data_IF_726375400325
#
_entry.id   IF_726375400325
#
_cell.length_a   1.000
_cell.length_b   1.000
_cell.length_c   1.000
_cell.angle_alpha   90.00
_cell.angle_beta   90.00
_cell.angle_gamma   90.00
#
_symmetry.space_group_name_H-M   'P 1'
#
loop_
_entity.id
_entity.type
_entity.pdbx_description
1 polymer ?
#
# COMPACT_ATOMS: atom_id res chain seq x y z
N UNK A 1 -1.39 22.31 13.69
CA UNK A 1 -2.91 21.23 13.87
C UNK A 1 -3.28 21.14 12.72
N UNK A 2 -3.61 21.98 12.15
CA UNK A 2 -4.20 22.08 10.54
C UNK A 2 -3.27 21.26 9.47
N UNK A 3 -2.17 21.23 8.89
CA UNK A 3 -1.47 20.48 8.30
C UNK A 3 -0.89 18.98 8.81
N UNK A 4 -1.48 18.37 9.99
CA UNK A 4 -1.17 17.49 10.58
C UNK A 4 -2.35 16.83 10.08
N UNK A 5 -3.38 16.95 10.04
CA UNK A 5 -4.86 16.67 9.90
C UNK A 5 -4.83 16.48 8.20
N UNK A 6 -4.16 17.44 7.66
CA UNK A 6 -4.56 17.13 6.18
C UNK A 6 -3.43 16.41 5.49
N UNK A 7 -2.09 16.38 6.40
CA UNK A 7 -1.45 14.90 6.50
C UNK A 7 -2.11 13.03 7.30
N UNK A 8 -2.67 13.43 7.51
CA UNK A 8 -3.22 11.90 8.26
C UNK A 8 -4.71 11.55 7.15
N UNK A 9 -5.29 12.89 6.96
CA UNK A 9 -6.26 12.87 5.48
C UNK A 9 -5.63 11.83 4.31
N UNK A 10 -4.90 12.74 4.15
CA UNK A 10 -3.60 11.83 2.90
C UNK A 10 -3.35 10.21 3.22
N UNK A 11 -2.96 9.87 4.12
CA UNK A 11 -2.82 8.82 4.56
C UNK A 11 -3.80 7.77 5.17
N UNK A 12 -4.97 8.29 5.53
CA UNK A 12 -6.46 7.66 5.58
C UNK A 12 -6.80 7.79 4.28
N UNK A 13 -7.13 8.83 3.09
CA UNK A 13 -7.14 8.30 1.39
C UNK A 13 -6.31 7.05 0.67
N UNK A 14 -4.98 7.36 1.24
CA UNK A 14 -4.42 5.83 0.90
C UNK A 14 -4.57 4.74 1.78
N UNK A 15 -5.25 4.31 2.09
CA UNK A 15 -5.37 3.27 3.04
C UNK A 15 -7.28 2.49 2.73
N UNK A 16 -7.64 3.62 2.37
CA UNK A 16 -8.88 3.31 1.89
C UNK A 16 -9.22 3.47 0.57
N UNK A 17 -9.22 2.29 -0.22
CA UNK A 17 -9.78 1.68 -1.10
C UNK A 17 -10.44 0.24 -0.66
N UNK A 18 -11.96 0.69 -1.27
CA UNK A 18 -13.34 -0.19 -1.10
C UNK A 18 -13.27 -1.18 -2.35
N UNK A 19 -13.56 -2.20 -2.55
CA UNK A 19 -13.53 -2.97 -3.59
C UNK A 19 -14.77 -3.17 -4.18
N UNK A 20 -14.21 -2.85 -5.98
CA UNK A 20 -14.92 -2.75 -6.70
C UNK A 20 -15.97 -4.13 -7.05
N UNK A 21 -16.87 -3.60 -7.48
CA UNK A 21 -18.18 -4.55 -7.59
C UNK A 21 -17.45 -5.28 -9.09
N UNK A 22 -17.55 -6.30 -9.21
CA UNK A 22 -17.82 -7.38 -10.66
C UNK A 22 -18.11 -8.98 -10.38
N UNK A 23 -18.90 -8.90 -10.74
CA UNK A 23 -19.33 -10.55 -11.14
C UNK A 23 -19.28 -11.55 -10.12
N UNK A 24 -20.08 -11.60 -9.51
CA UNK A 24 -20.01 -12.30 -8.29
C UNK A 24 -20.87 -13.80 -8.76
N UNK A 25 -20.06 -15.26 -8.65
CA UNK A 25 -21.16 -16.44 -8.74
C UNK A 25 -20.48 -17.14 -7.24
N UNK A 26 -21.89 -17.42 -6.95
CA UNK A 26 -21.94 -18.42 -5.79
C UNK A 26 -22.02 -20.37 -6.09
N UNK A 27 -21.08 -20.59 -5.82
CA UNK A 27 -20.77 -22.40 -6.04
C UNK A 27 -21.42 -23.06 -5.02
N UNK A 28 -22.20 -23.67 -4.67
CA UNK A 28 -22.88 -24.55 -3.73
C UNK A 28 -22.06 -25.98 -4.44
N UNK A 29 -21.15 -26.47 -3.11
CA UNK A 29 -20.50 -27.75 -2.96
C UNK A 29 -21.15 -28.68 -2.43
N UNK A 30 -21.23 -30.26 -2.87
CA UNK A 30 -21.97 -31.32 -2.40
C UNK A 30 -21.95 -31.78 -1.20
N UNK A 31 -21.09 -31.06 -0.22
CA UNK A 31 -20.87 -30.64 0.84
C UNK A 31 -21.56 -30.10 1.85
N UNK A 32 -22.55 -29.65 1.31
CA UNK A 32 -22.99 -28.17 1.95
C UNK A 32 -22.30 -26.68 1.72
N UNK A 33 -21.09 -26.97 1.56
CA UNK A 33 -20.43 -25.32 1.81
C UNK A 33 -20.21 -24.63 0.10
N UNK A 34 -21.12 -23.38 0.58
CA UNK A 34 -20.78 -22.24 -0.42
C UNK A 34 -19.99 -21.64 -0.48
N UNK A 35 -19.23 -21.57 -1.88
CA UNK A 35 -18.18 -20.62 -1.65
C UNK A 35 -18.54 -19.36 -2.87
N UNK A 36 -17.88 -18.18 -2.68
CA UNK A 36 -18.78 -17.12 -3.70
C UNK A 36 -17.02 -16.30 -3.90
N UNK A 37 -17.21 -15.85 -5.05
CA UNK A 37 -15.95 -15.27 -5.91
C UNK A 37 -16.06 -14.73 -7.45
N UNK A 38 -15.85 -13.96 -8.18
CA UNK A 38 -15.57 -13.95 -9.25
C UNK A 38 -15.29 -14.66 -10.55
N UNK A 39 -15.80 -15.73 -11.82
CA UNK A 39 -15.65 -16.66 -12.00
C UNK A 39 -14.48 -16.02 -12.75
N UNK A 40 -13.25 -16.93 -13.02
CA UNK A 40 -12.05 -16.98 -13.41
C UNK A 40 -12.01 -18.06 -14.84
N UNK A 41 -12.50 -19.00 -14.69
CA UNK A 41 -12.21 -20.32 -15.72
C UNK A 41 -13.74 -21.22 -15.37
N UNK A 42 -14.24 -21.86 -16.68
CA UNK A 42 -14.75 -22.80 -15.86
C UNK A 42 -14.68 -24.21 -17.14
N UNK A 43 -13.99 -25.21 -16.99
CA UNK A 43 -13.86 -26.54 -18.08
C UNK A 43 -15.29 -27.41 -17.57
N UNK A 44 -14.91 -28.55 -18.12
CA UNK A 44 -15.95 -30.21 -17.89
C UNK A 44 -15.44 -30.69 -16.75
N UNK A 45 -14.08 -30.25 -16.24
CA UNK A 45 -13.26 -31.28 -15.03
C UNK A 45 -13.33 -29.98 -13.65
N UNK A 46 -13.51 -29.10 -13.90
CA UNK A 46 -13.20 -27.57 -12.83
C UNK A 46 -13.71 -26.76 -13.21
N UNK A 47 -13.28 -26.04 -12.13
CA UNK A 47 -14.33 -24.28 -12.18
C UNK A 47 -13.50 -23.18 -11.20
N UNK A 48 -12.44 -22.09 -11.62
CA UNK A 48 -11.97 -21.55 -10.94
C UNK A 48 -12.77 -20.72 -10.13
N UNK A 49 -12.36 -19.98 -9.06
CA UNK A 49 -12.88 -18.85 -8.60
C UNK A 49 -11.62 -17.76 -7.90
N UNK A 50 -11.51 -16.42 -8.52
CA UNK A 50 -11.40 -15.65 -7.50
C UNK A 50 -11.99 -15.72 -6.26
N UNK A 51 -11.53 -15.74 -4.96
CA UNK A 51 -12.19 -15.67 -4.09
C UNK A 51 -11.30 -14.87 -3.51
N UNK A 52 -12.03 -14.12 -2.02
CA UNK A 52 -11.43 -13.18 -1.09
C UNK A 52 -9.87 -13.54 -0.35
N UNK A 53 -9.95 -15.21 -0.18
CA UNK A 53 -8.44 -15.82 -0.14
C UNK A 53 -7.72 -16.42 -1.15
N UNK A 54 -8.28 -15.76 -2.20
CA UNK A 54 -7.33 -16.30 -3.76
C UNK A 54 -8.12 -17.10 -4.45
N UNK A 55 -6.82 -17.59 -5.62
CA UNK A 55 -7.78 -18.42 -6.32
C UNK A 55 -8.08 -19.62 -5.63
N UNK A 56 -9.19 -20.31 -6.25
CA UNK A 56 -9.29 -21.40 -5.71
C UNK A 56 -10.26 -22.29 -6.71
N UNK A 57 -9.41 -23.37 -6.94
CA UNK A 57 -9.87 -24.70 -7.85
C UNK A 57 -10.94 -25.56 -7.84
N UNK A 58 -12.25 -25.84 -7.73
CA UNK A 58 -13.11 -26.62 -7.59
C UNK A 58 -13.33 -27.64 -8.65
N UNK A 59 -12.70 -28.83 -8.68
CA UNK A 59 -13.52 -29.79 -9.35
C UNK A 59 -15.46 -30.28 -9.69
N UNK A 60 -15.64 -29.83 -10.88
CA UNK A 60 -17.00 -30.10 -10.96
C UNK A 60 -17.46 -30.96 -10.74
N UNK A 61 -16.79 -32.33 -9.86
CA UNK A 61 -17.48 -33.46 -9.24
C UNK A 61 -18.59 -33.07 -7.62
N UNK A 62 -17.24 -31.62 -7.18
CA UNK A 62 -17.80 -31.18 -5.95
C UNK A 62 -18.87 -30.16 -6.42
N UNK A 63 -18.96 -29.99 -7.13
CA UNK A 63 -20.31 -28.66 -7.19
C UNK A 63 -21.82 -29.31 -7.51
N UNK A 64 -22.54 -28.86 -6.54
CA UNK A 64 -23.81 -28.86 -6.56
C UNK A 64 -24.26 -28.18 -7.53
N UNK A 65 -24.45 -26.92 -7.21
CA UNK A 65 -25.31 -25.68 -8.10
C UNK A 65 -24.05 -24.76 -8.50
N UNK A 66 -24.27 -23.73 -9.40
CA UNK A 66 -24.19 -22.43 -9.73
C UNK A 66 -24.64 -21.45 -9.75
N UNK A 67 -24.84 -20.31 -9.27
CA UNK A 67 -25.89 -19.21 -9.13
C UNK A 67 -25.20 -18.05 -9.52
N UNK A 68 -25.73 -17.60 -10.31
CA UNK A 68 -25.24 -16.21 -10.71
C UNK A 68 -25.72 -14.80 -10.08
N UNK A 69 -25.06 -14.04 -8.83
CA UNK A 69 -25.99 -13.03 -7.97
C UNK A 69 -26.54 -12.07 -8.59
N UNK A 70 -25.69 -11.71 -9.88
CA UNK A 70 -25.95 -10.67 -11.10
C UNK A 70 -26.97 -11.29 -11.64
N UNK A 71 -28.42 -11.56 -11.72
CA UNK A 71 -29.05 -12.09 -13.38
C UNK A 71 -29.87 -13.39 -12.76
N UNK A 72 -31.58 -12.97 -12.73
CA UNK A 72 -31.99 -14.07 -13.08
C UNK A 72 -31.82 -14.77 -14.10
N UNK A 73 -31.42 -16.06 -14.19
CA UNK A 73 -31.52 -17.05 -14.67
C UNK A 73 -31.00 -18.41 -13.86
N UNK A 74 -31.61 -19.07 -13.47
CA UNK A 74 -31.50 -20.55 -13.34
C UNK A 74 -31.21 -21.68 -14.39
N UNK A 75 -29.67 -21.50 -14.86
CA UNK A 75 -29.75 -22.74 -15.86
C UNK A 75 -29.93 -24.52 -15.29
N UNK A 76 -31.26 -25.20 -15.26
CA UNK A 76 -30.78 -26.32 -14.70
C UNK A 76 -30.17 -27.16 -16.28
N UNK A 77 -29.02 -27.89 -15.67
CA UNK A 77 -28.01 -28.70 -17.07
C UNK A 77 -28.32 -30.48 -16.18
N UNK A 78 -29.46 -30.69 -17.32
CA UNK A 78 -30.06 -32.31 -17.51
C UNK A 78 -29.73 -32.35 -19.23
N UNK A 79 -28.89 -32.58 -20.07
CA UNK A 79 -28.76 -33.63 -20.68
C UNK A 79 -27.54 -33.91 -21.58
N UNK A 80 -27.16 -34.84 -21.26
CA UNK A 80 -25.78 -35.44 -22.17
C UNK A 80 -26.51 -36.31 -23.41
N UNK A 81 -26.26 -36.81 -24.84
CA UNK A 81 -24.86 -36.45 -24.65
C UNK A 81 -24.50 -36.25 -26.14
N UNK A 82 -23.34 -36.27 -27.25
CA UNK A 82 -23.12 -37.22 -28.50
C UNK A 82 -21.64 -36.88 -28.54
N UNK A 83 -21.40 -38.17 -28.68
CA UNK A 83 -19.76 -38.65 -29.42
C UNK A 83 -19.48 -38.05 -30.99
N UNK A 84 -18.38 -37.32 -30.99
CA UNK A 84 -17.58 -37.66 -32.42
C UNK A 84 -17.07 -36.53 -32.69
N UNK A 85 -15.21 -36.75 -32.87
CA UNK A 85 -14.48 -36.08 -33.66
C UNK A 85 -13.66 -34.95 -32.73
N UNK A 86 -12.79 -35.31 -31.81
CA UNK A 86 -11.79 -34.82 -31.40
C UNK A 86 -10.75 -34.86 -32.81
N UNK A 87 -10.54 -33.80 -33.62
CA UNK A 87 -9.21 -33.35 -34.65
C UNK A 87 -8.45 -32.89 -33.81
N UNK A 88 -7.53 -33.33 -33.01
CA UNK A 88 -6.52 -32.81 -32.32
C UNK A 88 -5.53 -32.37 -33.33
N UNK A 89 -6.01 -30.90 -33.42
CA UNK A 89 -4.67 -29.57 -33.97
C UNK A 89 -3.57 -29.39 -32.94
N UNK A 90 -2.51 -29.54 -33.04
CA UNK A 90 -1.65 -29.68 -32.20
C UNK A 90 -1.43 -28.30 -32.65
N UNK A 91 -1.66 -27.01 -32.61
CA UNK A 91 -1.16 -25.70 -32.72
C UNK A 91 -1.87 -24.74 -31.80
N UNK A 92 -1.80 -24.91 -30.28
CA UNK A 92 -1.79 -23.98 -29.21
C UNK A 92 -0.09 -23.56 -28.77
N UNK A 93 -0.09 -22.68 -29.26
CA UNK A 93 1.45 -22.00 -28.61
C UNK A 93 0.66 -21.52 -26.78
N UNK A 94 1.25 -22.00 -25.83
CA UNK A 94 0.54 -21.84 -24.67
C UNK A 94 0.54 -20.57 -24.64
N UNK A 95 -0.66 -19.53 -24.71
CA UNK A 95 -0.52 -18.04 -24.56
C UNK A 95 0.06 -17.97 -23.03
N UNK A 96 1.03 -17.32 -22.99
CA UNK A 96 1.66 -17.00 -21.43
C UNK A 96 0.34 -16.58 -20.87
N UNK A 97 0.04 -16.89 -19.43
CA UNK A 97 -1.21 -16.26 -18.83
C UNK A 97 0.25 -14.61 -18.05
N UNK A 98 -0.74 -13.67 -18.31
CA UNK A 98 -0.66 -12.28 -18.08
C UNK A 98 -0.80 -12.07 -16.56
N UNK A 99 0.44 -11.91 -15.81
CA UNK A 99 0.21 -11.58 -14.37
C UNK A 99 -0.73 -10.29 -14.36
N UNK A 100 -1.92 -10.32 -13.81
CA UNK A 100 -2.67 -8.92 -14.01
C UNK A 100 -2.61 -8.16 -12.34
N UNK A 101 -2.01 -8.77 -11.62
CA UNK A 101 -2.27 -8.06 -9.93
C UNK A 101 -2.39 -6.56 -10.13
N UNK A 102 -1.24 -6.12 -10.73
CA UNK A 102 -1.60 -4.86 -10.49
C UNK A 102 -1.91 -3.84 -11.60
N UNK A 103 -2.76 -4.34 -12.49
CA UNK A 103 -3.15 -4.07 -13.62
C UNK A 103 -4.15 -2.35 -13.06
N UNK A 104 -5.05 -2.62 -12.18
CA UNK A 104 -5.72 -2.01 -11.29
C UNK A 104 -5.06 -0.55 -10.75
N UNK A 105 -3.93 -0.51 -10.14
CA UNK A 105 -3.16 0.22 -9.83
C UNK A 105 -2.60 0.87 -10.90
N UNK A 106 -1.67 -0.23 -11.76
CA UNK A 106 -1.49 1.23 -13.19
C UNK A 106 -2.37 1.41 -13.63
N UNK A 107 -4.21 1.46 -13.99
CA UNK A 107 -5.23 2.34 -14.46
C UNK A 107 -5.11 3.62 -13.64
N UNK A 108 -5.54 2.99 -11.74
CA UNK A 108 -5.31 3.58 -11.54
C UNK A 108 -4.38 5.17 -11.15
N UNK A 109 -3.07 4.97 -11.03
CA UNK A 109 -1.94 5.57 -11.47
C UNK A 109 -1.97 6.29 -12.65
N UNK A 110 -2.26 6.18 -14.09
CA UNK A 110 -2.47 6.71 -15.20
C UNK A 110 -3.91 7.82 -15.14
N UNK A 111 -4.80 7.32 -14.21
CA UNK A 111 -6.12 8.26 -13.62
C UNK A 111 -5.44 9.34 -12.93
N UNK A 112 -4.87 9.21 -12.35
CA UNK A 112 -4.23 10.07 -11.36
C UNK A 112 -3.14 11.40 -11.66
N UNK A 113 -2.02 10.77 -12.26
CA UNK A 113 -1.50 11.78 -13.09
C UNK A 113 -2.21 12.06 -14.31
N UNK A 114 -2.79 11.68 -15.28
CA UNK A 114 -3.52 12.06 -16.08
C UNK A 114 -4.05 13.20 -15.89
N UNK A 115 -5.03 13.45 -15.30
CA UNK A 115 -6.16 14.08 -14.19
C UNK A 115 -5.02 15.31 -13.12
N UNK A 116 -3.83 14.99 -12.43
CA UNK A 116 -2.87 16.23 -11.90
C UNK A 116 -1.88 16.85 -12.71
N UNK A 117 -1.54 16.11 -13.51
CA UNK A 117 -0.25 16.42 -14.65
C UNK A 117 -0.83 16.63 -15.34
N UNK A 118 -1.78 16.11 -16.76
CA UNK A 118 -2.17 17.02 -17.90
C UNK A 118 -3.58 17.14 -17.69
N UNK A 119 -4.73 17.11 -16.87
CA UNK A 119 -5.73 17.81 -15.98
C UNK A 119 -5.67 18.71 -15.93
N UNK A 120 -5.07 19.32 -14.78
CA UNK A 120 -4.32 20.82 -14.15
C UNK A 120 -3.86 21.35 -15.12
N UNK A 121 -2.34 20.56 -15.66
CA UNK A 121 -1.36 21.29 -16.23
C UNK A 121 -1.88 21.77 -17.93
N UNK A 122 -2.95 21.21 -18.54
CA UNK A 122 -2.94 21.71 -20.40
C UNK A 122 -4.14 22.29 -19.83
N UNK A 123 -5.15 23.05 -19.11
CA UNK A 123 -5.57 24.30 -18.69
C UNK A 123 -4.56 25.38 -18.02
N UNK A 124 -3.83 24.85 -17.37
CA UNK A 124 -2.96 25.86 -16.59
C UNK A 124 -2.09 26.43 -17.62
N UNK A 125 -1.25 25.93 -18.67
CA UNK A 125 -0.88 26.03 -20.06
C UNK A 125 -1.52 27.04 -21.03
N UNK A 126 -2.61 26.89 -21.21
CA UNK A 126 -3.63 27.78 -21.60
C UNK A 126 -4.14 28.79 -20.94
N UNK A 127 -4.14 29.28 -19.79
CA UNK A 127 -4.62 30.32 -18.99
C UNK A 127 -5.81 30.13 -18.67
N UNK A 128 -6.19 28.80 -18.50
CA UNK A 128 -7.83 28.46 -17.97
C UNK A 128 -7.95 28.80 -16.84
N UNK A 129 -9.43 29.46 -16.16
CA UNK A 129 -9.54 29.86 -14.87
C UNK A 129 -9.96 28.08 -14.50
N UNK A 130 -8.83 27.20 -13.09
CA UNK A 130 -9.29 26.51 -12.54
C UNK A 130 -10.51 26.52 -11.30
N UNK A 131 -11.20 27.39 -11.29
CA UNK A 131 -12.72 27.61 -11.42
C UNK A 131 -13.77 27.17 -11.99
N UNK A 132 -13.31 27.62 -13.56
CA UNK A 132 -14.42 27.64 -14.80
C UNK A 132 -14.70 26.36 -14.53
N UNK A 133 -16.38 26.00 -15.51
CA UNK A 133 -16.79 24.83 -15.34
C UNK A 133 -16.30 24.43 -16.72
N UNK A 134 -15.65 24.98 -18.03
CA UNK A 134 -14.63 24.51 -18.77
C UNK A 134 -13.21 23.49 -17.92
N UNK A 135 -12.91 23.87 -16.97
CA UNK A 135 -11.51 23.73 -16.48
C UNK A 135 -11.66 22.60 -15.92
N UNK A 136 -13.09 22.41 -14.94
CA UNK A 136 -13.29 21.60 -14.26
C UNK A 136 -13.75 20.38 -15.09
N UNK A 137 -14.86 20.30 -16.14
CA UNK A 137 -14.89 19.94 -17.29
C UNK A 137 -13.73 18.99 -17.81
N UNK A 138 -13.23 19.41 -18.42
CA UNK A 138 -11.73 19.30 -18.92
C UNK A 138 -11.09 18.14 -18.02
N UNK A 139 -11.06 18.20 -16.56
CA UNK A 139 -10.31 17.52 -15.61
C UNK A 139 -11.05 16.19 -15.97
N UNK A 140 -12.67 16.19 -15.70
CA UNK A 140 -13.53 14.72 -16.02
C UNK A 140 -13.29 14.12 -17.06
N UNK A 141 -13.23 14.84 -18.27
CA UNK A 141 -13.07 14.23 -19.53
C UNK A 141 -11.54 13.64 -19.64
N UNK A 142 -10.56 14.25 -19.25
CA UNK A 142 -9.53 13.64 -19.25
C UNK A 142 -9.04 12.37 -18.07
N UNK A 143 -9.64 12.54 -16.95
CA UNK A 143 -9.74 11.56 -16.01
C UNK A 143 -10.08 10.13 -16.52
N UNK A 144 -11.57 10.54 -17.65
CA UNK A 144 -12.45 9.28 -17.80
C UNK A 144 -11.34 8.92 -19.11
N UNK A 145 -10.60 10.02 -19.97
CA UNK A 145 -10.15 9.54 -21.25
C UNK A 145 -8.50 8.18 -20.67
N UNK A 146 -8.26 8.74 -19.98
CA UNK A 146 -6.74 8.22 -18.98
C UNK A 146 -7.64 6.64 -18.48
N UNK A 147 -8.64 6.98 -17.86
CA UNK A 147 -9.03 5.35 -17.93
C UNK A 147 -8.82 3.95 -18.77
N UNK A 148 -10.07 5.14 -19.92
CA UNK A 148 -10.16 4.20 -21.15
C UNK A 148 -8.80 3.62 -21.52
N UNK A 149 -7.59 4.73 -22.09
CA UNK A 149 -6.79 4.30 -22.63
C UNK A 149 -6.18 3.26 -22.02
N UNK A 150 -5.28 3.77 -20.39
CA UNK A 150 -4.90 3.08 -19.78
C UNK A 150 -5.64 1.47 -19.21
N UNK A 151 -6.94 1.29 -19.71
CA UNK A 151 -7.48 -0.15 -19.26
C UNK A 151 -7.38 -0.95 -20.63
N UNK A 152 -7.58 0.01 -21.66
CA UNK A 152 -6.76 -0.99 -22.98
C UNK A 152 -5.23 -1.26 -23.37
N UNK A 153 -4.59 -0.39 -22.86
CA UNK A 153 -3.13 -0.30 -23.08
C UNK A 153 -2.54 -1.50 -21.80
N UNK A 154 -3.25 -2.22 -20.91
CA UNK A 154 -3.06 -3.06 -20.12
C UNK A 154 -3.10 -4.19 -20.33
N UNK A 155 -4.46 -4.49 -21.15
CA UNK A 155 -5.00 -5.68 -20.86
C UNK A 155 -4.01 -7.00 -21.34
N UNK A 156 -3.13 -6.26 -22.24
CA UNK A 156 -1.93 -7.62 -22.93
C UNK A 156 -0.61 -7.43 -21.89
N UNK A 157 -0.69 -6.66 -20.88
CA UNK A 157 0.70 -6.45 -20.51
C UNK A 157 0.42 -7.13 -19.11
N UNK A 158 2.22 -7.82 -18.78
CA UNK A 158 2.54 -8.73 -17.59
C UNK A 158 3.00 -7.66 -16.79
N UNK A 159 1.39 -7.37 -15.97
CA UNK A 159 1.55 -6.87 -14.69
C UNK A 159 1.41 -7.22 -13.45
N UNK A 160 2.99 -7.46 -12.58
CA UNK A 160 3.01 -7.84 -11.37
C UNK A 160 3.35 -7.14 -10.63
N UNK A 161 3.25 -7.08 -9.00
CA UNK A 161 3.15 -6.11 -8.58
C UNK A 161 4.32 -5.16 -7.96
N UNK A 162 5.34 -5.76 -8.17
CA UNK A 162 6.51 -5.17 -8.20
C UNK A 162 7.14 -4.29 -9.44
N UNK A 163 6.34 -4.75 -10.39
CA UNK A 163 6.64 -4.01 -11.68
C UNK A 163 6.02 -2.48 -11.23
N UNK A 164 4.64 -2.43 -10.77
CA UNK A 164 4.31 -0.81 -10.71
C UNK A 164 5.10 -0.50 -9.24
N UNK A 165 5.14 -0.97 -8.04
CA UNK A 165 5.82 -0.73 -7.32
C UNK A 165 6.92 0.43 -7.68
N UNK A 166 7.99 -0.20 -9.05
CA UNK A 166 9.44 0.54 -9.36
C UNK A 166 8.39 1.69 -10.45
N UNK A 167 7.52 1.61 -11.32
CA UNK A 167 6.80 2.70 -12.19
C UNK A 167 6.78 3.36 -10.80
N UNK A 168 5.78 3.37 -9.84
CA UNK A 168 5.59 4.65 -8.69
C UNK A 168 7.02 4.91 -8.48
N UNK A 169 7.76 4.71 -8.00
CA UNK A 169 9.48 5.00 -7.69
C UNK A 169 10.09 6.21 -8.70
N UNK A 170 9.66 5.68 -10.04
CA UNK A 170 10.02 6.45 -11.45
C UNK A 170 9.74 7.33 -11.87
N UNK A 171 8.23 7.31 -11.47
CA UNK A 171 6.93 8.64 -11.61
C UNK A 171 7.59 9.21 -10.50
N UNK A 172 7.42 9.12 -9.38
CA UNK A 172 8.10 9.95 -8.14
C UNK A 172 9.48 10.94 -8.62
N UNK A 173 10.42 9.77 -8.96
CA UNK A 173 11.75 10.68 -8.80
C UNK A 173 11.63 11.23 -10.18
N UNK A 174 10.93 11.16 -11.59
CA UNK A 174 10.57 12.04 -12.98
C UNK A 174 9.94 13.32 -12.12
N UNK A 175 9.11 13.31 -11.58
CA UNK A 175 8.57 14.61 -11.18
C UNK A 175 9.16 15.37 -9.91
N UNK A 176 10.17 14.69 -9.45
CA UNK A 176 10.87 15.57 -8.21
C UNK A 176 12.24 16.14 -9.22
N UNK A 177 12.79 15.46 -10.40
CA UNK A 177 13.64 16.05 -11.31
C UNK A 177 14.02 17.19 -11.42
N UNK A 178 13.13 17.74 -11.44
CA UNK A 178 13.13 19.20 -11.64
C UNK A 178 13.73 20.06 -10.50
N UNK A 179 13.92 19.62 -9.17
CA UNK A 179 14.85 20.15 -8.36
C UNK A 179 16.52 19.97 -8.32
N UNK A 180 16.69 18.95 -8.64
CA UNK A 180 18.35 19.21 -9.47
C UNK A 180 18.84 20.21 -10.55
N UNK A 181 17.36 20.49 -11.86
CA UNK A 181 17.26 21.09 -12.65
C UNK A 181 17.78 22.52 -12.01
N UNK A 182 16.61 23.25 -11.69
CA UNK A 182 16.53 24.23 -10.47
C UNK A 182 18.42 24.51 -9.99
N UNK A 183 18.64 23.69 -9.02
CA UNK A 183 19.87 23.76 -8.86
C UNK A 183 21.02 23.90 -9.89
N UNK A 184 20.92 23.52 -10.75
CA UNK A 184 22.55 23.70 -11.95
C UNK A 184 21.95 25.40 -12.12
N UNK A 185 20.42 25.68 -13.08
CA UNK A 185 20.38 26.72 -13.29
C UNK A 185 20.38 28.06 -12.36
N UNK A 186 20.00 27.77 -11.29
CA UNK A 186 19.92 28.66 -9.94
C UNK A 186 18.12 28.93 -9.76
N UNK A 187 17.98 29.05 -8.50
CA UNK A 187 16.48 29.74 -7.93
C UNK A 187 16.19 31.05 -8.92
N UNK A 188 17.24 32.04 -8.79
CA UNK A 188 16.82 33.14 -8.75
C UNK A 188 16.77 33.83 -10.42
N UNK A 189 17.86 32.99 -11.49
CA UNK A 189 17.92 32.32 -12.67
C UNK A 189 16.19 31.93 -13.22
N UNK A 190 16.32 30.81 -12.66
CA UNK A 190 15.10 30.16 -12.61
C UNK A 190 13.67 30.56 -12.72
N UNK A 191 13.52 31.26 -11.91
CA UNK A 191 12.37 32.42 -11.84
C UNK A 191 12.14 33.46 -12.39
N UNK A 192 13.35 33.41 -13.19
CA UNK A 192 13.13 34.63 -14.37
C UNK A 192 12.69 33.42 -15.68
N UNK A 193 13.12 32.26 -15.68
CA UNK A 193 12.68 31.72 -16.97
C UNK A 193 11.50 30.88 -17.13
N UNK A 194 10.76 31.01 -15.22
CA UNK A 194 9.63 30.12 -15.61
C UNK A 194 9.10 30.87 -14.29
N UNK A 195 8.45 32.51 -14.37
CA UNK A 195 7.93 33.03 -13.43
C UNK A 195 6.67 32.08 -12.80
N UNK A 196 5.75 32.15 -14.01
CA UNK A 196 4.50 31.59 -13.72
C UNK A 196 4.62 29.86 -13.61
N UNK A 197 5.52 28.91 -13.41
CA UNK A 197 5.85 27.59 -13.46
C UNK A 197 5.53 26.83 -14.21
N UNK A 198 5.27 27.19 -15.62
CA UNK A 198 4.60 26.47 -16.75
C UNK A 198 5.49 26.12 -17.28
N UNK A 199 6.77 26.04 -17.43
CA UNK A 199 8.36 25.69 -18.01
C UNK A 199 8.58 24.23 -16.84
N UNK A 200 8.29 24.53 -15.80
CA UNK A 200 8.09 23.19 -14.75
C UNK A 200 6.62 22.44 -14.60
N UNK A 201 5.96 23.07 -15.13
CA UNK A 201 4.67 21.83 -15.58
C UNK A 201 5.28 21.15 -16.81
N UNK A 202 5.36 21.72 -18.13
CA UNK A 202 6.00 20.88 -19.18
C UNK A 202 6.47 19.84 -18.96
N UNK A 203 7.76 20.68 -18.24
CA UNK A 203 8.87 19.60 -17.89
C UNK A 203 8.09 18.29 -17.21
N UNK A 204 7.67 18.66 -16.39
CA UNK A 204 6.75 17.36 -15.73
C UNK A 204 5.80 16.40 -15.92
N UNK A 205 5.08 17.10 -17.00
CA UNK A 205 4.44 16.58 -18.44
C UNK A 205 5.49 15.34 -19.24
N UNK A 206 6.70 15.38 -19.20
CA UNK A 206 7.37 14.79 -19.81
C UNK A 206 8.86 13.56 -18.75
N UNK A 207 9.01 14.30 -18.04
CA UNK A 207 10.07 13.45 -16.74
C UNK A 207 9.12 12.62 -16.15
N UNK A 208 7.79 12.81 -15.86
CA UNK A 208 7.08 11.73 -15.42
C UNK A 208 6.98 10.56 -15.86
N UNK A 209 6.63 10.61 -17.15
CA UNK A 209 5.99 9.38 -17.84
C UNK A 209 7.89 8.57 -18.13
N UNK A 210 8.93 9.63 -18.58
CA UNK A 210 10.31 9.38 -19.14
C UNK A 210 10.42 8.10 -17.51
N UNK A 211 10.68 8.72 -16.10
CA UNK A 211 10.74 8.29 -14.68
C UNK A 211 10.38 6.86 -14.59
N UNK A 212 8.74 6.95 -15.28
CA UNK A 212 8.06 5.52 -15.21
C UNK A 212 8.58 4.27 -16.38
N UNK A 213 9.22 4.74 -17.38
CA UNK A 213 9.53 4.26 -18.78
C UNK A 213 11.14 3.83 -17.95
N UNK A 214 12.26 4.15 -17.56
CA UNK A 214 13.04 4.30 -16.93
C UNK A 214 13.10 3.38 -16.10
N UNK A 215 12.14 3.44 -14.87
CA UNK A 215 12.21 2.06 -13.64
C UNK A 215 11.50 1.33 -14.45
N UNK A 216 10.68 1.09 -15.33
CA UNK A 216 10.39 -0.07 -15.90
C UNK A 216 10.96 -0.88 -16.67
N UNK A 217 12.46 -0.20 -17.27
CA UNK A 217 13.70 -0.76 -17.89
C UNK A 217 14.56 -1.68 -17.01
N UNK A 218 14.52 -0.76 -15.84
CA UNK A 218 15.57 -1.36 -14.79
C UNK A 218 14.53 -2.29 -13.96
N UNK A 219 13.38 -2.17 -13.95
CA UNK A 219 12.50 -3.67 -13.00
C UNK A 219 13.03 -4.50 -13.67
N UNK A 220 12.78 -4.77 -15.40
CA UNK A 220 13.20 -5.56 -16.40
C UNK A 220 14.52 -6.69 -16.69
N UNK A 221 15.29 -5.39 -16.74
CA UNK A 221 17.09 -5.36 -16.74
C UNK A 221 17.25 -5.95 -15.21
N UNK A 222 16.71 -5.89 -14.19
CA UNK A 222 17.27 -6.53 -13.03
C UNK A 222 16.60 -7.79 -12.76
N UNK A 223 15.18 -7.98 -13.05
CA UNK A 223 14.82 -9.50 -12.57
C UNK A 223 14.12 -9.13 -11.43
N UNK A 224 13.64 -8.28 -10.77
CA UNK A 224 13.33 -8.41 -9.86
C UNK A 224 12.40 -8.61 -9.48
N UNK A 225 11.91 -9.68 -8.68
CA UNK A 225 10.31 -9.91 -7.85
C UNK A 225 9.88 -8.82 -7.12
N UNK A 226 8.26 -9.22 -6.81
CA UNK A 226 7.75 -7.92 -5.77
C UNK A 226 8.24 -7.50 -4.32
N UNK A 227 8.83 -8.36 -3.85
CA UNK A 227 9.20 -7.85 -2.90
C UNK A 227 10.47 -7.08 -3.07
N UNK A 228 11.43 -7.64 -3.65
CA UNK A 228 12.84 -6.80 -4.06
C UNK A 228 12.24 -5.72 -4.72
N UNK A 229 11.20 -6.03 -5.90
CA UNK A 229 11.06 -4.33 -6.45
C UNK A 229 10.30 -3.30 -5.36
N UNK A 230 9.25 -3.97 -4.16
CA UNK A 230 9.18 -2.83 -3.25
C UNK A 230 10.04 -2.29 -1.99
N UNK A 231 11.06 -3.36 -2.50
CA UNK A 231 12.35 -2.49 -0.99
C UNK A 231 13.46 -1.82 -1.95
N UNK A 232 13.28 -1.52 -3.09
CA UNK A 232 13.99 -0.55 -4.06
C UNK A 232 13.09 0.45 -3.84
N UNK A 233 11.84 0.69 -4.11
CA UNK A 233 10.87 1.69 -3.89
C UNK A 233 11.26 2.58 -2.53
N UNK A 234 11.27 1.53 -1.36
CA UNK A 234 10.95 1.95 -0.08
C UNK A 234 12.18 2.73 -0.07
N UNK A 235 13.04 2.09 -0.80
CA UNK A 235 14.95 2.91 -0.36
C UNK A 235 14.87 4.03 -0.94
N UNK A 236 14.22 4.57 -2.08
CA UNK A 236 14.10 5.40 -2.43
C UNK A 236 13.92 6.75 -1.86
N UNK A 237 12.70 6.58 -0.87
CA UNK A 237 11.18 7.13 0.11
C UNK A 237 12.85 7.35 1.32
N UNK A 238 13.20 6.18 1.81
CA UNK A 238 14.52 6.54 2.78
C UNK A 238 15.40 7.25 2.92
N UNK A 239 16.33 7.27 1.58
CA UNK A 239 17.16 8.23 1.04
C UNK A 239 16.63 9.66 1.24
N UNK A 240 15.51 9.97 0.50
CA UNK A 240 14.67 11.71 1.39
C UNK A 240 14.72 11.91 2.24
N UNK A 241 13.89 10.90 3.39
CA UNK A 241 14.09 11.16 4.79
C UNK A 241 14.89 11.18 5.43
N UNK A 242 16.02 10.70 4.76
CA UNK A 242 17.46 10.29 6.09
C UNK A 242 18.08 11.60 5.85
N UNK A 243 18.53 12.30 4.44
CA UNK A 243 18.85 13.32 3.70
C UNK A 243 17.69 14.58 4.66
N UNK A 244 16.77 14.68 3.83
CA UNK A 244 15.93 15.87 4.76
C UNK A 244 16.13 15.58 5.92
N UNK A 245 16.55 14.37 6.91
CA UNK A 245 16.41 15.01 8.83
C UNK A 245 18.10 15.25 8.44
N UNK A 246 18.90 14.71 7.99
CA UNK A 246 20.26 15.77 7.89
C UNK A 246 20.47 17.07 7.63
N UNK A 247 19.69 17.86 6.72
CA UNK A 247 19.80 18.87 6.12
C UNK A 247 19.35 19.73 7.49
N UNK A 248 17.96 19.44 8.19
CA UNK A 248 17.18 19.83 9.47
C UNK A 248 18.25 19.94 10.19
N UNK A 249 19.11 19.05 10.71
CA UNK A 249 20.33 19.22 11.67
C UNK A 249 21.42 20.13 11.33
N UNK A 250 20.90 21.17 10.59
CA UNK A 250 22.55 22.56 10.10
C UNK A 250 21.79 23.38 10.95
N UNK A 251 22.58 24.68 10.94
CA UNK A 251 21.75 25.60 10.71
C UNK A 251 21.55 26.88 9.35
N UNK A 252 20.07 25.70 8.98
CA UNK A 252 19.82 26.10 7.77
C UNK A 252 18.56 27.13 7.23
N UNK A 253 17.97 27.79 8.38
CA UNK A 253 17.33 28.27 8.14
C UNK A 253 18.43 29.82 8.15
N UNK A 254 19.10 30.17 9.05
CA UNK A 254 19.87 31.25 8.76
C UNK A 254 20.75 31.08 7.67
N UNK A 255 21.30 30.12 6.65
CA UNK A 255 21.75 29.70 5.60
C UNK A 255 21.09 30.27 4.24
N UNK A 256 19.61 29.89 4.60
CA UNK A 256 18.83 29.60 3.59
C UNK A 256 18.39 31.51 3.56
N UNK A 257 18.39 32.16 4.78
CA UNK A 257 18.17 33.65 4.37
C UNK A 257 19.69 34.31 3.83
N UNK A 258 20.64 33.91 4.40
CA UNK A 258 21.94 34.56 3.96
C UNK A 258 22.49 34.30 2.54
N UNK A 259 22.01 33.18 2.27
CA UNK A 259 22.51 32.50 0.79
C UNK A 259 21.62 31.88 0.30
N UNK A 260 20.02 32.24 -0.53
CA UNK A 260 19.19 31.06 -0.99
C UNK A 260 19.45 30.20 -1.80
N UNK A 261 20.16 31.13 -2.77
CA UNK A 261 20.78 30.02 -3.99
C UNK A 261 21.71 28.69 -3.50
N UNK A 262 22.75 28.87 -3.05
CA UNK A 262 23.92 28.47 -2.66
C UNK A 262 22.77 26.97 -1.38
N UNK A 263 22.10 27.36 -0.59
CA UNK A 263 21.62 26.48 0.06
C UNK A 263 20.17 25.67 -0.74
N UNK A 264 19.65 26.22 -1.76
CA UNK A 264 18.46 25.55 -2.59
C UNK A 264 19.66 24.84 -3.34
N UNK A 265 20.44 24.99 -3.82
CA UNK A 265 21.64 24.16 -4.88
C UNK A 265 21.64 22.77 -3.93
N UNK A 266 22.69 23.26 -2.53
CA UNK A 266 22.38 22.31 -1.94
C UNK A 266 21.45 21.20 -1.14
N UNK A 267 20.22 21.89 -1.19
CA UNK A 267 19.18 20.92 -0.57
C UNK A 267 18.90 20.08 -1.36
N UNK A 268 18.66 20.58 -2.80
CA UNK A 268 18.00 19.56 -3.53
C UNK A 268 18.95 18.86 -4.17
N UNK A 269 20.30 19.35 -4.24
CA UNK A 269 20.91 18.35 -4.74
C UNK A 269 21.35 17.17 -3.59
N UNK A 270 21.46 17.71 -2.70
CA UNK A 270 21.83 16.15 -1.81
C UNK A 270 20.47 15.41 -1.39
N UNK A 271 18.91 15.88 -1.59
CA UNK A 271 17.47 15.16 -1.12
C UNK A 271 17.47 14.24 -2.59
N UNK A 272 18.02 14.54 -3.61
CA UNK A 272 18.05 13.85 -4.96
C UNK A 272 18.53 13.01 -4.92
N UNK A 273 19.87 13.38 -4.79
CA UNK A 273 20.73 12.29 -4.43
C UNK A 273 20.60 11.58 -3.44
N UNK A 274 20.22 11.43 -2.57
CA UNK A 274 19.87 11.10 -1.60
C UNK A 274 18.77 9.40 -1.74
N UNK A 275 18.34 10.34 -2.68
CA UNK A 275 16.36 9.36 -3.22
C UNK A 275 17.04 7.96 -3.97
N UNK A 276 18.19 9.20 -5.03
CA UNK A 276 18.71 7.64 -5.82
C UNK A 276 19.78 6.83 -5.36
N UNK A 277 20.84 7.41 -4.33
CA UNK A 277 21.74 6.31 -3.44
C UNK A 277 20.91 5.32 -2.52
N UNK A 278 19.67 5.85 -1.88
CA UNK A 278 18.80 5.03 -1.34
C UNK A 278 18.13 3.92 -1.67
N UNK A 279 17.73 4.58 -3.11
CA UNK A 279 16.82 3.25 -4.15
C UNK A 279 18.63 2.21 -4.73
N UNK A 280 19.84 2.59 -4.86
CA UNK A 280 20.74 1.90 -5.50
C UNK A 280 21.03 0.88 -4.20
N UNK A 281 21.32 1.53 -2.83
CA UNK A 281 21.36 0.71 -1.48
C UNK A 281 20.76 -0.53 -1.54
N UNK A 282 19.64 -0.17 -1.64
CA UNK A 282 18.33 -1.02 -1.39
C UNK A 282 18.50 -2.19 -2.58
N UNK A 283 18.68 -1.67 -3.76
CA UNK A 283 18.86 -2.49 -5.11
C UNK A 283 20.02 -3.44 -4.59
N UNK A 284 21.20 -3.08 -4.28
CA UNK A 284 22.37 -4.02 -3.76
C UNK A 284 21.83 -5.04 -2.72
N UNK A 285 21.11 -4.22 -1.55
CA UNK A 285 20.16 -5.42 -0.57
C UNK A 285 19.36 -6.53 -1.11
N UNK A 286 18.19 -6.06 -1.66
CA UNK A 286 17.78 -6.96 -2.86
C UNK A 286 17.63 -8.06 -3.50
N UNK A 287 19.10 -7.79 -4.23
CA UNK A 287 20.17 -8.40 -5.26
C UNK A 287 20.62 -10.16 -4.04
N UNK A 288 20.52 -9.47 -3.19
CA UNK A 288 22.08 -10.38 -2.26
C UNK A 288 21.04 -11.08 -1.06
N UNK A 289 19.39 -10.44 -1.19
CA UNK A 289 18.26 -11.46 -0.56
C UNK A 289 17.24 -11.94 -1.52
N UNK A 290 17.42 -12.99 -2.20
CA UNK A 290 16.28 -13.66 -2.76
C UNK A 290 15.32 -13.76 -2.62
N UNK A 291 14.85 -14.26 -1.40
CA UNK A 291 13.85 -15.12 -0.43
C UNK A 291 12.80 -13.51 0.20
N UNK A 292 13.20 -12.15 0.11
CA UNK A 292 12.58 -11.23 0.39
C UNK A 292 10.74 -11.11 -0.41
N UNK A 293 9.87 -11.47 0.13
CA UNK A 293 8.55 -11.35 0.05
C UNK A 293 8.15 -9.39 0.08
N UNK A 294 7.05 -9.82 -0.45
CA UNK A 294 6.58 -8.81 -0.48
C UNK A 294 5.74 -7.62 0.51
N UNK A 295 5.50 -9.57 1.58
CA UNK A 295 4.31 -9.27 2.79
C UNK A 295 5.81 -8.58 3.78
N UNK A 296 6.83 -9.25 3.54
CA UNK A 296 8.21 -8.58 4.43
C UNK A 296 8.86 -7.37 4.26
N UNK A 297 8.36 -6.26 3.38
CA UNK A 297 8.54 -4.74 2.71
C UNK A 297 7.00 -4.49 3.29
N UNK A 298 6.47 -4.93 3.30
CA UNK A 298 5.21 -4.27 3.76
C UNK A 298 5.13 -4.17 5.26
N UNK A 299 5.53 -4.72 5.76
CA UNK A 299 5.65 -5.16 7.29
C UNK A 299 6.75 -3.99 7.34
N UNK A 300 8.15 -4.19 6.65
CA UNK A 300 8.84 -3.45 6.88
C UNK A 300 8.24 -1.80 7.08
N UNK A 301 7.80 -1.15 6.04
CA UNK A 301 7.31 -0.26 5.61
C UNK A 301 6.64 0.65 6.79
N UNK A 302 5.70 -0.66 7.49
CA UNK A 302 4.52 -0.67 8.14
C UNK A 302 5.46 0.21 9.93
N UNK A 303 6.40 -0.78 9.63
CA UNK A 303 7.49 -0.75 11.28
C UNK A 303 8.10 1.07 11.04
N UNK A 304 8.79 1.20 10.02
CA UNK A 304 8.79 2.62 9.65
C UNK A 304 7.98 4.01 10.39
N UNK A 305 6.98 3.15 9.82
CA UNK A 305 5.45 4.37 10.06
C UNK A 305 5.13 4.28 11.57
N UNK A 306 5.17 3.28 12.18
CA UNK A 306 4.77 3.35 13.65
C UNK A 306 6.30 3.91 14.45
N UNK A 307 7.58 3.80 13.70
CA UNK A 307 8.64 4.51 14.09
C UNK A 307 8.54 6.42 14.09
N UNK A 308 7.57 6.43 13.41
CA UNK A 308 7.62 7.96 13.01
C UNK A 308 6.59 8.53 14.35
N UNK A 309 5.11 7.57 14.13
CA UNK A 309 4.21 8.28 14.99
C UNK A 309 4.70 7.71 16.79
N UNK A 310 5.44 6.82 16.65
CA UNK A 310 5.93 6.48 17.95
C UNK A 310 7.12 7.85 18.57
N UNK A 311 7.87 8.36 17.35
CA UNK A 311 8.88 9.29 17.39
C UNK A 311 7.91 11.00 17.46
N UNK A 312 6.62 10.78 17.05
CA UNK A 312 6.03 12.21 17.61
C UNK A 312 5.42 12.13 19.23
N UNK A 313 4.72 10.97 19.42
CA UNK A 313 4.48 10.96 20.63
C UNK A 313 5.47 10.94 21.83
N UNK A 314 6.64 10.47 22.05
CA UNK A 314 7.73 10.55 22.31
C UNK A 314 8.46 12.08 22.29
N UNK A 315 7.94 12.25 21.24
CA UNK A 315 8.58 13.99 21.49
C UNK A 315 7.88 14.77 22.41
N UNK A 316 6.64 14.90 22.10
CA UNK A 316 5.32 15.15 22.82
C UNK A 316 5.33 15.60 24.21
N UNK A 317 6.08 13.98 24.91
CA UNK A 317 6.04 13.79 25.89
C UNK A 317 7.62 14.28 27.06
N UNK A 318 8.69 14.78 25.83
CA UNK A 318 9.97 15.17 26.01
C UNK A 318 9.55 16.79 26.06
N UNK A 319 8.78 17.67 25.52
CA UNK A 319 8.54 18.72 25.04
C UNK A 319 9.82 19.30 24.79
N UNK A 320 10.32 18.91 22.92
CA UNK A 320 11.96 19.66 23.05
C UNK A 320 11.68 21.01 22.57
N UNK A 321 12.44 21.41 23.38
CA UNK A 321 12.53 23.07 22.97
C UNK A 321 13.28 23.39 21.80
N UNK A 322 13.41 22.78 20.45
CA UNK A 322 13.89 22.83 19.43
C UNK A 322 13.13 21.44 18.01
N UNK A 323 13.43 21.36 17.35
CA UNK A 323 12.95 21.20 16.05
C UNK A 323 13.87 20.09 15.78
N UNK A 324 15.53 20.20 15.79
CA UNK A 324 16.46 19.52 15.54
C UNK A 324 16.41 18.10 16.42
N UNK A 325 16.17 18.26 17.64
CA UNK A 325 16.34 17.38 18.36
C UNK A 325 14.73 16.03 17.92
N UNK A 326 13.77 17.01 17.38
CA UNK A 326 12.34 16.39 17.36
C UNK A 326 12.73 15.67 16.02
N UNK A 327 13.83 16.33 15.15
CA UNK A 327 13.71 15.71 14.11
C UNK A 327 14.80 14.43 14.35
N UNK A 328 15.68 14.36 14.59
CA UNK A 328 17.23 13.21 15.41
C UNK A 328 16.22 11.94 16.10
N UNK A 329 15.28 12.16 17.10
CA UNK A 329 14.45 11.53 17.53
C UNK A 329 13.32 10.53 16.34
N UNK A 330 12.94 11.83 15.05
CA UNK A 330 12.50 10.80 14.19
C UNK A 330 12.73 9.93 13.03
N UNK A 331 14.32 10.77 12.94
CA UNK A 331 15.58 9.59 12.17
C UNK A 331 15.44 8.07 13.00
N UNK A 332 15.63 8.32 14.27
CA UNK A 332 15.76 7.32 15.23
C UNK A 332 14.86 6.39 14.93
N UNK A 333 13.72 6.92 15.48
CA UNK A 333 12.43 6.18 15.29
C UNK A 333 12.71 5.71 13.97
N UNK A 334 12.25 5.75 13.04
CA UNK A 334 12.06 5.81 11.37
C UNK A 334 13.26 4.09 11.41
N UNK A 335 14.72 4.47 11.68
CA UNK A 335 15.64 3.22 11.55
C UNK A 335 15.74 2.60 12.58
N UNK A 336 15.41 2.79 13.64
CA UNK A 336 15.04 1.62 14.28
C UNK A 336 14.06 1.05 14.88
N UNK A 337 12.83 1.47 14.57
CA UNK A 337 11.91 0.56 14.46
C UNK A 337 11.95 -0.51 12.64
N UNK A 338 12.75 0.19 11.75
CA UNK A 338 13.35 -0.59 10.15
C UNK A 338 14.10 -2.10 10.70
N UNK A 339 14.95 -1.18 11.69
CA UNK A 339 15.99 -2.15 11.97
C UNK A 339 14.84 -3.60 13.17
N UNK A 340 13.99 -3.22 13.79
CA UNK A 340 13.43 -3.94 14.55
C UNK A 340 12.60 -4.99 13.96
N UNK A 341 11.53 -4.40 13.10
CA UNK A 341 11.25 -4.95 11.82
C UNK A 341 11.64 -6.10 10.65
N UNK A 342 13.16 -5.51 10.52
CA UNK A 342 13.74 -6.18 9.51
C UNK A 342 14.49 -7.71 10.62
N UNK A 343 14.44 -7.38 11.87
CA UNK A 343 15.02 -8.61 12.89
C UNK A 343 13.62 -9.04 13.20
N UNK A 344 12.53 -9.31 13.35
CA UNK A 344 11.56 -9.67 13.62
C UNK A 344 10.97 -10.83 12.33
N UNK A 345 11.29 -10.22 10.89
CA UNK A 345 11.04 -10.66 9.67
C UNK A 345 12.51 -12.34 9.71
N UNK A 346 13.33 -11.94 10.75
CA UNK A 346 14.38 -12.54 10.52
C UNK A 346 14.18 -13.91 11.82
N UNK A 347 13.58 -13.35 12.35
CA UNK A 347 13.31 -14.05 14.09
C UNK A 347 12.10 -15.12 13.50
N UNK A 348 11.03 -15.00 12.93
CA UNK A 348 10.00 -15.43 12.68
C UNK A 348 9.74 -15.92 11.59
N UNK A 349 10.32 -15.78 10.85
CA UNK A 349 10.39 -16.16 9.13
C UNK A 349 8.85 -15.10 8.26
N UNK A 350 9.80 -15.15 6.55
CA UNK A 350 8.96 -14.53 5.88
C UNK A 350 7.52 -14.17 5.82
N UNK A 351 6.84 -13.29 6.09
CA UNK A 351 5.53 -12.80 5.65
C UNK A 351 5.37 -13.11 4.14
N UNK A 352 3.54 -13.86 3.67
CA UNK A 352 3.16 -13.62 2.27
C UNK A 352 2.72 -12.60 2.40
N UNK A 353 2.26 -12.05 1.19
CA UNK A 353 1.43 -10.58 0.92
C UNK A 353 0.24 -11.19 1.38
N UNK A 354 -0.59 -10.00 1.95
CA UNK A 354 -1.23 -9.90 3.21
C UNK A 354 -0.98 -9.86 4.25
N UNK A 355 -0.48 -10.84 4.79
CA UNK A 355 -0.27 -10.90 6.01
C UNK A 355 0.33 -9.42 6.98
N UNK A 356 1.02 -9.35 6.50
CA UNK A 356 1.60 -7.18 6.71
C UNK A 356 0.34 -6.81 6.98
N UNK A 357 -1.13 -6.69 6.56
CA UNK A 357 -2.17 -6.21 6.67
C UNK A 357 -2.86 -6.93 7.81
N UNK A 358 -2.67 -7.85 8.49
CA UNK A 358 -2.74 -8.56 9.84
C UNK A 358 -1.81 -7.76 10.55
N UNK A 359 -0.77 -7.60 10.53
CA UNK A 359 -0.10 -6.80 11.55
C UNK A 359 -0.65 -5.63 11.70
N UNK A 360 -1.17 -5.05 10.97
CA UNK A 360 -1.45 -3.57 10.34
C UNK A 360 -2.95 -3.59 11.47
N UNK A 361 -3.39 -4.37 11.14
CA UNK A 361 -5.15 -4.60 11.50
C UNK A 361 -4.68 -5.26 12.75
N UNK A 362 -3.86 -5.89 13.46
CA UNK A 362 -3.53 -6.01 14.85
C UNK A 362 -3.05 -4.89 16.20
N UNK A 363 -2.36 -4.22 14.90
CA UNK A 363 -1.82 -2.49 15.36
C UNK A 363 -2.89 -2.18 15.83
N UNK A 364 -3.54 -1.54 14.67
CA UNK A 364 -4.68 -0.55 14.94
C UNK A 364 -5.88 -0.92 16.20
N UNK A 365 -6.16 -2.43 16.23
CA UNK A 365 -7.12 -3.09 17.21
C UNK A 365 -6.31 -3.10 18.69
N UNK A 366 -5.27 -3.44 18.76
CA UNK A 366 -4.32 -2.96 20.08
C UNK A 366 -4.77 -1.18 20.31
N UNK A 367 -4.45 -0.45 19.47
CA UNK A 367 -4.73 1.16 19.94
C UNK A 367 -6.32 1.20 20.17
N UNK A 368 -7.14 0.85 19.42
CA UNK A 368 -8.70 0.73 19.62
C UNK A 368 -9.34 0.56 20.93
N UNK A 369 -8.46 -0.82 21.09
CA UNK A 369 -8.72 -1.58 22.51
C UNK A 369 -8.56 -0.72 23.50
N UNK A 370 -7.22 0.05 23.47
CA UNK A 370 -6.43 0.51 24.32
C UNK A 370 -7.75 2.08 24.80
N UNK A 371 -7.54 2.74 23.50
CA UNK A 371 -8.79 3.98 23.17
C UNK A 371 -10.25 3.50 24.20
N UNK A 372 -10.73 2.44 24.05
CA UNK A 372 -11.80 1.89 24.67
C UNK A 372 -12.32 1.45 26.27
N UNK A 373 -10.46 1.07 26.72
CA UNK A 373 -10.41 1.24 27.93
C UNK A 373 -10.15 2.24 28.78
N UNK A 374 -9.76 3.42 27.80
CA UNK A 374 -9.49 4.49 28.61
C UNK A 374 -11.02 5.58 28.85
N UNK A 375 -11.44 5.39 27.60
CA UNK A 375 -13.19 6.28 27.81
C UNK A 375 -14.09 5.23 28.07
N UNK A 376 -14.11 3.82 28.97
CA UNK A 376 -14.62 2.85 30.18
C UNK A 376 -14.66 3.39 31.32
N UNK A 377 -13.27 3.88 31.63
CA UNK A 377 -12.06 4.10 32.76
C UNK A 377 -12.12 5.32 33.31
N UNK A 378 -12.88 6.61 32.09
CA UNK A 378 -12.52 7.52 32.24
C UNK A 378 -11.64 8.22 32.52
N UNK A 379 -10.28 7.67 32.03
CA UNK A 379 -9.21 7.75 31.91
C UNK A 379 -8.82 9.13 31.13
N UNK A 380 -7.82 9.95 31.66
CA UNK A 380 -7.87 11.05 31.11
C UNK A 380 -6.92 11.28 29.98
N UNK A 381 -7.37 11.20 28.89
CA UNK A 381 -6.77 11.13 27.64
C UNK A 381 -5.94 12.23 27.05
N UNK A 382 -6.03 13.24 27.97
CA UNK A 382 -5.02 14.39 27.74
C UNK A 382 -3.84 14.31 28.62
N UNK A 383 -3.66 13.26 29.57
CA UNK A 383 -2.28 13.06 30.13
C UNK A 383 -1.10 12.27 29.31
N UNK A 384 0.11 12.79 30.05
CA UNK A 384 1.09 11.81 29.29
C UNK A 384 1.31 10.60 29.41
N UNK A 385 0.65 9.91 30.63
CA UNK A 385 0.31 8.52 30.39
C UNK A 385 -0.65 8.24 29.87
N UNK A 386 -1.09 8.66 29.02
CA UNK A 386 -2.04 8.39 27.84
C UNK A 386 -0.98 8.28 26.58
N UNK A 387 -0.04 9.12 26.50
CA UNK A 387 0.83 8.70 25.34
C UNK A 387 1.89 7.56 25.29
N UNK A 388 1.91 7.63 26.32
CA UNK A 388 2.82 6.63 27.00
C UNK A 388 1.82 5.01 26.71
N UNK A 389 0.47 4.77 27.05
CA UNK A 389 -0.26 3.65 26.44
C UNK A 389 -0.38 3.72 25.14
N UNK A 390 -0.71 4.69 24.11
CA UNK A 390 -1.01 4.79 22.79
C UNK A 390 0.43 4.27 22.25
N UNK A 391 1.81 4.35 22.35
CA UNK A 391 2.64 3.70 22.26
C UNK A 391 3.21 2.70 22.54
N UNK A 392 2.65 2.22 23.67
CA UNK A 392 2.62 0.41 24.06
C UNK A 392 1.59 -0.37 23.54
N UNK A 393 0.49 0.63 22.91
CA UNK A 393 -0.68 -0.57 22.58
C UNK A 393 -0.18 -0.46 20.99
N UNK A 394 0.17 0.45 19.91
CA UNK A 394 0.68 0.63 19.56
C UNK A 394 1.69 -0.56 18.88
N UNK A 395 2.47 -0.59 19.70
CA UNK A 395 3.75 -1.27 19.62
C UNK A 395 3.36 -2.70 19.99
N UNK A 396 2.75 -2.86 20.89
CA UNK A 396 2.80 -4.08 21.35
C UNK A 396 1.59 -4.84 20.52
N UNK A 397 0.31 -4.01 19.66
CA UNK A 397 -0.32 -4.36 19.10
C UNK A 397 0.84 -5.04 17.43
N UNK A 398 1.65 -4.32 17.02
CA UNK A 398 2.58 -4.59 16.02
C UNK A 398 3.37 -5.71 16.50
N UNK A 399 4.02 -6.05 17.37
CA UNK A 399 5.01 -7.06 17.71
C UNK A 399 4.04 -8.73 18.17
N UNK A 400 2.76 -8.18 18.60
CA UNK A 400 2.53 -9.04 18.89
C UNK A 400 1.07 -10.39 17.67
N UNK A 401 0.98 -9.26 17.17
CA UNK A 401 0.69 -9.34 15.94
C UNK A 401 1.57 -10.47 14.69
N UNK A 402 2.56 -9.66 14.87
CA UNK A 402 3.86 -9.99 14.29
C UNK A 402 3.95 -11.37 14.28
N UNK A 403 4.34 -11.93 15.70
CA UNK A 403 4.98 -13.06 16.74
C UNK A 403 3.36 -13.95 16.17
N UNK A 404 2.27 -13.61 16.52
CA UNK A 404 0.95 -14.41 16.11
C UNK A 404 0.85 -15.44 14.75
N UNK A 405 1.38 -14.58 13.39
CA UNK A 405 1.81 -15.58 12.41
C UNK A 405 3.17 -15.82 12.11
N UNK A 406 3.83 -16.61 13.17
CA UNK A 406 4.47 -17.86 12.99
C UNK A 406 4.14 -18.89 12.33
N UNK A 407 4.77 -19.90 11.27
CA UNK A 407 4.44 -20.95 10.97
C UNK A 407 4.43 -22.42 11.87
N UNK A 408 4.49 -22.14 13.25
CA UNK A 408 4.48 -22.67 13.99
C UNK A 408 3.46 -23.43 14.46
N UNK A 409 2.65 -24.26 14.44
CA UNK A 409 1.54 -24.79 14.72
C UNK A 409 0.98 -23.58 16.45
N UNK A 410 0.23 -22.93 15.72
CA UNK A 410 -0.43 -22.27 16.61
C UNK A 410 -1.83 -23.30 17.21
N UNK A 411 -1.38 -23.43 17.78
CA UNK A 411 -2.46 -24.42 18.97
C UNK A 411 -3.23 -23.31 19.70
N UNK A 412 -4.62 -22.94 19.34
CA UNK A 412 -5.17 -21.56 19.67
C UNK A 412 -5.22 -21.59 21.52
N UNK A 413 -4.10 -21.26 22.54
CA UNK A 413 -3.78 -21.39 23.61
C UNK A 413 -4.92 -21.17 24.23
N UNK A 414 -5.58 -21.90 24.75
CA UNK A 414 -6.68 -21.68 25.80
C UNK A 414 -5.88 -21.71 27.12
N UNK A 415 -5.76 -20.45 27.44
CA UNK A 415 -5.21 -20.27 29.04
C UNK A 415 -6.64 -20.06 29.70
N UNK A 416 -7.22 -21.08 30.26
CA UNK A 416 -7.97 -21.15 31.38
C UNK A 416 -7.77 -20.57 32.91
N UNK A 417 -7.65 -19.80 32.72
CA UNK A 417 -7.33 -19.12 34.09
C UNK A 417 -8.74 -18.60 34.79
N UNK A 418 -9.13 -19.75 35.68
CA UNK A 418 -10.58 -19.03 36.28
C UNK A 418 -10.94 -20.01 37.91
N UNK A 419 -10.60 -19.53 39.16
CA UNK A 419 -11.24 -20.07 39.75
C UNK A 419 -12.42 -20.28 39.92
N UNK A 420 -13.13 -21.91 40.79
CA UNK A 420 -13.82 -22.83 40.50
C UNK A 420 -14.95 -21.76 40.80
N UNK A 421 -15.48 -20.88 40.98
CA UNK A 421 -16.50 -20.99 41.51
C UNK A 421 -18.04 -19.05 41.16
N UNK A 422 -17.55 -18.41 39.98
CA UNK A 422 -18.25 -17.95 38.94
C UNK A 422 -17.28 -17.36 37.63
N UNK A 423 -17.89 -17.95 36.74
CA UNK A 423 -16.96 -17.80 35.21
C UNK A 423 -17.97 -17.01 34.18
N UNK A 424 -17.50 -15.52 34.55
CA UNK A 424 -18.25 -14.76 33.12
C UNK A 424 -17.13 -14.49 32.04
N UNK A 425 -17.40 -15.13 31.42
CA UNK A 425 -16.52 -15.03 29.89
C UNK A 425 -17.00 -14.11 28.85
N UNK A 426 -16.66 -13.41 28.58
CA UNK A 426 -16.74 -12.70 27.14
C UNK A 426 -15.59 -12.82 26.04
N UNK A 427 -15.75 -13.31 25.23
CA UNK A 427 -14.99 -13.57 24.38
C UNK A 427 -15.36 -12.92 22.58
N UNK A 428 -14.60 -12.79 21.81
CA UNK A 428 -15.51 -12.27 21.03
C UNK A 428 -15.31 -13.55 19.85
N UNK A 429 -15.89 -13.70 18.87
CA UNK A 429 -15.93 -14.80 18.48
C UNK A 429 -16.47 -14.60 16.73
N UNK A 430 -16.25 -15.22 15.98
CA UNK A 430 -16.78 -15.00 14.39
C UNK A 430 -17.73 -15.72 14.62
N UNK A 431 -19.46 -15.24 13.73
CA UNK A 431 -20.78 -15.95 13.74
C UNK A 431 -20.76 -16.13 12.71
N UNK A 432 -20.78 -17.13 11.91
CA UNK A 432 -21.08 -17.34 10.35
C UNK A 432 -22.42 -16.98 10.03
N UNK A 433 -22.66 -16.06 9.63
CA UNK A 433 -24.28 -15.45 9.33
C UNK A 433 -24.45 -15.07 7.75
N UNK A 434 -25.53 -16.05 7.09
CA UNK A 434 -25.44 -15.75 5.47
C UNK A 434 -24.11 -16.28 4.94
N UNK A 435 -23.10 -17.01 4.61
CA UNK A 435 -22.00 -17.17 4.44
C UNK A 435 -21.13 -16.09 4.81
N UNK A 436 -21.13 -15.26 5.86
CA UNK A 436 -20.29 -13.91 6.15
C UNK A 436 -20.00 -14.22 7.36
N UNK A 437 -18.67 -14.15 7.73
CA UNK A 437 -17.84 -14.26 8.77
C UNK A 437 -18.05 -12.61 9.78
N UNK A 438 -19.22 -12.59 10.42
CA UNK A 438 -19.57 -11.58 11.25
C UNK A 438 -18.89 -11.42 12.53
N UNK A 439 -18.29 -10.59 13.06
CA UNK A 439 -17.88 -10.36 14.68
C UNK A 439 -19.11 -10.27 15.77
N UNK A 440 -19.03 -11.18 16.37
CA UNK A 440 -19.85 -10.80 17.45
C UNK A 440 -19.24 -11.29 18.56
N UNK A 441 -19.74 -11.18 19.95
CA UNK A 441 -19.35 -11.22 21.30
C UNK A 441 -20.54 -12.41 22.14
N UNK A 442 -19.48 -13.54 22.22
CA UNK A 442 -19.96 -14.36 23.15
C UNK A 442 -20.31 -14.43 24.63
N UNK A 443 -21.40 -14.19 25.41
CA UNK A 443 -21.19 -14.74 26.44
C UNK A 443 -21.69 -15.41 27.14
N UNK A 444 -20.53 -16.10 28.04
CA UNK A 444 -21.53 -17.24 28.86
C UNK A 444 -20.96 -16.89 30.35
N UNK A 445 -21.95 -17.28 31.12
CA UNK A 445 -21.82 -17.02 32.68
C UNK A 445 -22.02 -18.78 32.82
N UNK A 446 -21.38 -19.27 34.05
CA UNK A 446 -21.14 -20.52 34.31
C UNK A 446 -21.74 -20.18 36.11
N UNK A 447 -22.53 -20.77 36.62
CA UNK A 447 -23.02 -20.30 37.60
C UNK A 447 -22.52 -21.68 38.84
#
# INVERSE_FOLDING_TARGET
>A
MKQILIFLIAIRCLTSISFSQDDLFSVELKNGNTITGKLLFKDETSLTLQTEFGELVIPTENIQSINNLEGDSKENIVEAPDKNNVKITHNSEIKKELNQEARWRTIYAAMGIGNTIYGGGIPYLLDWDPTDNKTTGFRYILFGATYYVSSAYTENMDLPLGRSYMQYAGASLGFFSILPLTSIIGIENWSEIDPDGKVSTVYSMISVPYGVITADRLYKKWGLNNGQSYLVSLGVNLGILNTIGLIQQTEWTEWAEKNPENFWRWTSSLTYSGALLGGYLAKNMALKNSSITEGDVGFLNASMNLGIFNSFLLGSLIDFDNYKSQTLLTMAGVNGFLYLGSHLNKSYGSLSQGQEKIVILGMAASYLAWIGCALVTDFDYASDAARVLDMASLTGGWYFSRKSLKKENNVLGYSDYGLDKYLVRFYPQLVRQNDLLVPGLSFSIRF
#
